data_IF_736896667786
#
_entry.id   IF_736896667786
#
_cell.length_a   1.000
_cell.length_b   1.000
_cell.length_c   1.000
_cell.angle_alpha   90.00
_cell.angle_beta   90.00
_cell.angle_gamma   90.00
#
_symmetry.space_group_name_H-M   'P 1'
#
loop_
_entity.id
_entity.type
_entity.pdbx_description
1 polymer ?
#
# COMPACT_ATOMS: atom_id res chain seq x y z
N UNK A 1 -19.38 -14.57 -8.99
CA UNK A 1 -19.97 -13.26 -8.77
C UNK A 1 -18.19 -12.93 -7.38
N UNK A 2 -17.57 -12.53 -7.56
CA UNK A 2 -16.33 -11.50 -6.75
C UNK A 2 -17.33 -10.94 -5.52
N UNK A 3 -17.32 -10.91 -4.51
CA UNK A 3 -18.22 -10.02 -2.90
C UNK A 3 -17.24 -9.03 -3.30
N UNK A 4 -18.23 -7.83 -3.62
CA UNK A 4 -17.26 -6.52 -3.48
C UNK A 4 -16.54 -6.64 -2.01
N UNK A 5 -15.44 -5.94 -2.06
CA UNK A 5 -14.50 -5.54 -1.13
C UNK A 5 -14.91 -4.22 -0.27
N UNK A 6 -14.98 -4.45 1.32
CA UNK A 6 -15.76 -3.91 2.52
C UNK A 6 -14.45 -2.84 2.52
N UNK A 7 -14.77 -1.09 2.54
CA UNK A 7 -14.13 -0.43 3.03
C UNK A 7 -12.59 -0.87 4.09
N UNK A 8 -13.07 -1.56 5.15
CA UNK A 8 -11.48 -2.20 6.08
C UNK A 8 -11.08 -3.03 5.26
N UNK A 9 -11.42 -3.81 4.04
CA UNK A 9 -10.20 -4.80 2.90
C UNK A 9 -9.68 -3.53 2.07
N UNK A 10 -10.80 -2.83 1.71
CA UNK A 10 -9.48 -1.54 1.03
C UNK A 10 -8.65 -0.81 1.62
N UNK A 11 -9.06 -0.51 2.65
CA UNK A 11 -7.79 0.24 3.61
C UNK A 11 -6.77 -0.57 4.09
N UNK A 12 -6.77 -2.26 3.96
CA UNK A 12 -5.74 -2.63 4.04
C UNK A 12 -4.73 -2.84 3.00
N UNK A 13 -5.56 -3.04 2.09
CA UNK A 13 -5.09 -2.92 0.45
C UNK A 13 -3.95 -1.89 -0.08
N UNK A 14 -4.95 -0.35 1.14
CA UNK A 14 -4.16 1.03 0.57
C UNK A 14 -2.96 1.00 1.40
N UNK A 15 -2.92 0.51 2.74
CA UNK A 15 -1.93 0.92 3.84
C UNK A 15 -0.76 -0.35 2.76
N UNK A 16 -0.71 -1.24 2.52
CA UNK A 16 0.07 -2.44 2.45
C UNK A 16 0.14 -1.69 0.45
N UNK A 17 0.03 -1.25 0.06
CA UNK A 17 0.47 -0.34 -1.18
C UNK A 17 1.43 0.58 -0.88
N UNK A 18 1.15 1.31 0.20
CA UNK A 18 1.40 2.45 0.64
C UNK A 18 3.04 2.11 1.57
N UNK A 19 2.95 0.89 2.17
CA UNK A 19 4.15 0.23 2.18
C UNK A 19 5.26 -0.31 1.74
N UNK A 20 4.43 -1.26 0.58
CA UNK A 20 5.47 -1.50 -0.24
C UNK A 20 5.92 -0.91 -1.28
N UNK A 21 5.22 0.41 -1.32
CA UNK A 21 6.14 1.79 -2.35
C UNK A 21 7.24 2.30 -1.16
N UNK A 22 7.20 2.74 -0.69
CA UNK A 22 7.80 2.95 0.59
C UNK A 22 9.33 2.09 0.79
N UNK A 23 8.92 1.00 1.45
CA UNK A 23 10.17 0.09 0.94
C UNK A 23 11.09 -0.52 -0.34
N UNK A 24 10.29 -0.53 -1.55
CA UNK A 24 11.17 -0.52 -2.22
C UNK A 24 11.67 0.99 -2.82
N UNK A 25 11.63 2.15 -2.43
CA UNK A 25 12.17 3.06 -2.67
C UNK A 25 13.24 2.98 -1.47
N UNK A 26 12.90 2.80 -0.27
CA UNK A 26 14.01 3.13 0.50
C UNK A 26 15.27 2.04 0.63
N UNK A 27 15.13 1.00 -0.40
CA UNK A 27 15.83 0.33 -0.43
C UNK A 27 16.62 0.16 -2.11
N UNK A 28 16.67 1.07 -2.84
CA UNK A 28 17.18 1.52 -3.90
C UNK A 28 16.32 0.54 -5.30
N UNK A 29 15.19 0.38 -5.20
CA UNK A 29 14.83 -0.68 -6.15
C UNK A 29 13.78 0.47 -6.72
N UNK A 30 13.47 1.40 -6.64
CA UNK A 30 12.39 2.72 -7.42
C UNK A 30 13.73 3.30 -7.30
N UNK A 31 13.45 4.45 -8.31
CA UNK A 31 14.70 6.17 -8.52
C UNK A 31 13.46 6.59 -7.54
N UNK A 32 13.81 8.08 -7.74
CA UNK A 32 12.42 8.87 -6.94
C UNK A 32 11.63 9.35 -8.02
N UNK A 33 11.59 9.51 -9.59
CA UNK A 33 10.62 9.58 -10.47
C UNK A 33 10.02 8.02 -10.27
N UNK A 34 10.08 7.23 -10.41
CA UNK A 34 9.21 5.77 -10.44
C UNK A 34 8.32 5.79 -9.20
N UNK A 35 9.16 5.96 -7.94
CA UNK A 35 8.26 6.27 -6.65
C UNK A 35 7.47 7.48 -6.89
N UNK A 36 7.73 8.35 -7.13
CA UNK A 36 6.12 9.62 -7.56
C UNK A 36 5.06 8.60 -8.61
N UNK A 37 5.46 8.29 -9.31
CA UNK A 37 4.68 7.42 -10.61
C UNK A 37 3.86 6.30 -9.75
N UNK A 38 4.59 5.68 -8.83
CA UNK A 38 3.67 4.39 -8.18
C UNK A 38 2.66 5.14 -7.25
N UNK A 39 3.19 6.04 -5.94
CA UNK A 39 2.38 7.09 -5.34
C UNK A 39 1.29 7.75 -6.06
N UNK A 40 1.24 8.53 -7.48
CA UNK A 40 0.36 8.87 -8.13
C UNK A 40 -0.71 7.92 -8.36
N UNK A 41 -0.47 6.35 -8.55
CA UNK A 41 -1.43 5.78 -9.22
C UNK A 41 -2.18 4.70 -7.45
N UNK A 42 -1.08 4.98 -6.23
CA UNK A 42 -1.65 4.42 -5.30
C UNK A 42 -2.99 6.12 -4.75
N UNK A 43 -2.98 6.71 -4.98
CA UNK A 43 -3.83 8.20 -4.77
C UNK A 43 -4.71 8.05 -5.69
N UNK A 44 -4.76 7.43 -7.10
CA UNK A 44 -5.84 7.51 -8.24
C UNK A 44 -6.70 6.11 -7.31
N UNK A 45 -6.00 5.32 -7.03
CA UNK A 45 -6.81 4.17 -6.53
C UNK A 45 -7.70 4.64 -5.51
N UNK A 46 -6.85 4.77 -4.22
CA UNK A 46 -7.51 5.30 -2.92
C UNK A 46 -8.93 6.43 -3.40
N UNK A 47 -8.63 7.83 -4.29
CA UNK A 47 -9.67 8.14 -4.99
C UNK A 47 -11.30 7.32 -5.69
N UNK A 48 -10.60 6.59 -6.81
CA UNK A 48 -11.38 5.37 -7.13
C UNK A 48 -12.82 5.03 -5.55
N UNK A 49 -11.68 4.45 -5.16
CA UNK A 49 -12.63 3.26 -3.96
C UNK A 49 -13.16 4.31 -2.89
N UNK A 50 -13.13 6.19 -2.80
CA UNK A 50 -13.03 7.34 -1.87
C UNK A 50 -12.48 6.43 -0.07
N UNK A 51 -11.55 5.96 -0.14
CA UNK A 51 -10.88 5.51 0.98
C UNK A 51 -10.81 6.65 2.10
N UNK A 52 -10.70 6.42 2.78
CA UNK A 52 -9.56 7.43 3.49
C UNK A 52 -8.82 6.68 4.53
N UNK A 53 -7.57 6.87 5.27
CA UNK A 53 -6.18 5.71 5.47
C UNK A 53 -6.17 7.02 6.30
N UNK A 54 -5.47 6.36 7.76
CA UNK A 54 -4.50 7.28 9.06
C UNK A 54 -2.83 6.88 9.17
N UNK A 55 -2.77 7.31 8.93
CA UNK A 55 -0.72 6.82 9.35
C UNK A 55 -0.99 5.85 10.69
N UNK A 56 -1.87 5.39 11.85
CA UNK A 56 -1.77 4.25 12.48
C UNK A 56 -2.22 3.41 12.02
N UNK A 57 -2.93 3.78 10.92
CA UNK A 57 -3.36 2.42 9.71
C UNK A 57 -2.41 2.17 8.75
N UNK A 58 -1.67 2.81 8.30
CA UNK A 58 -0.25 2.48 7.67
C UNK A 58 0.52 1.96 8.26
N UNK A 59 1.00 2.31 9.74
CA UNK A 59 2.10 1.90 10.69
C UNK A 59 1.50 0.22 11.05
N UNK A 60 0.27 -0.28 11.18
CA UNK A 60 0.21 -1.11 11.53
C UNK A 60 0.29 -2.73 10.30
N UNK A 61 0.86 -1.99 9.44
CA UNK A 61 1.44 -2.77 8.44
C UNK A 61 2.10 -3.82 9.15
N UNK A 62 2.29 -5.19 8.98
CA UNK A 62 3.27 -5.99 9.66
C UNK A 62 3.73 -7.14 8.43
N UNK A 63 4.83 -7.08 8.25
CA UNK A 63 5.50 -8.03 7.21
C UNK A 63 5.95 -9.20 8.31
N UNK A 64 5.99 -10.30 7.94
CA UNK A 64 6.33 -11.44 8.55
C UNK A 64 6.75 -12.38 7.65
N UNK A 65 8.12 -12.52 7.78
CA UNK A 65 9.20 -13.08 7.43
C UNK A 65 9.16 -14.82 8.23
N UNK A 66 9.03 -15.63 7.67
CA UNK A 66 9.98 -17.44 8.35
C UNK A 66 10.61 -17.73 7.49
N UNK A 67 11.69 -17.51 7.89
CA UNK A 67 12.93 -18.54 7.07
C UNK A 67 13.03 -19.93 7.59
N UNK A 68 12.70 -20.74 7.17
CA UNK A 68 12.30 -21.83 8.06
C UNK A 68 13.54 -22.56 6.88
N UNK A 69 14.38 -22.87 7.22
CA UNK A 69 15.95 -23.97 6.63
C UNK A 69 15.15 -25.18 7.04
#
# INVERSE_FOLDING_TARGET
METEKTAAERRKELATLLFCQSYLYYHDMLSSAESKRVCKRISAFQDKHRIAITREQIDSVEIKYQDKL
#
